data_IF_539167086175
#
_entry.id   IF_539167086175
#
_cell.length_a   1.000
_cell.length_b   1.000
_cell.length_c   1.000
_cell.angle_alpha   90.00
_cell.angle_beta   90.00
_cell.angle_gamma   90.00
#
_symmetry.space_group_name_H-M   'P 1'
#
loop_
_entity.id
_entity.type
_entity.pdbx_description
1 polymer ?
#
# COMPACT_ATOMS: atom_id res chain seq x y z
N UNK A 1 21.54 -1.87 -9.22
CA UNK A 1 21.66 -2.27 -7.48
C UNK A 1 21.68 -3.70 -7.27
N UNK A 2 22.55 -4.04 -6.19
CA UNK A 2 22.29 -5.51 -5.78
C UNK A 2 21.36 -5.45 -4.56
N UNK A 3 20.28 -6.29 -4.84
CA UNK A 3 19.23 -6.84 -4.09
C UNK A 3 19.90 -6.61 -2.31
N UNK A 4 19.03 -6.10 -1.40
CA UNK A 4 19.67 -5.58 -0.08
C UNK A 4 18.21 -5.87 0.71
N UNK A 5 18.96 -7.09 2.08
CA UNK A 5 17.52 -7.45 2.88
C UNK A 5 17.42 -6.30 3.98
N UNK A 6 17.92 -5.20 3.70
CA UNK A 6 17.26 -3.95 4.75
C UNK A 6 16.35 -3.11 3.95
N UNK A 7 16.11 -3.46 3.12
CA UNK A 7 15.11 -2.34 2.07
C UNK A 7 13.55 -3.23 2.69
N UNK A 8 12.85 -2.15 2.54
CA UNK A 8 11.42 -2.22 2.81
C UNK A 8 10.35 -1.98 1.60
N UNK A 9 9.48 -2.82 1.48
CA UNK A 9 8.79 -2.47 0.63
C UNK A 9 6.93 -2.55 1.16
N UNK A 10 6.81 -0.86 0.49
CA UNK A 10 5.79 -0.62 0.32
C UNK A 10 4.53 -0.86 -0.85
N UNK A 11 3.94 -1.26 -0.06
CA UNK A 11 2.53 -1.50 -0.88
C UNK A 11 0.86 -0.66 -0.40
N UNK A 12 0.24 -0.50 -1.82
CA UNK A 12 -1.32 0.17 -1.22
C UNK A 12 -1.92 -0.57 -2.22
N UNK A 13 -3.65 -1.19 -1.77
CA UNK A 13 -4.37 -1.68 -2.68
C UNK A 13 -5.50 -0.99 -2.91
N UNK A 14 -6.45 -0.70 -3.53
CA UNK A 14 -7.91 -0.38 -3.89
C UNK A 14 -8.41 -1.19 -4.21
N UNK A 15 -9.83 -1.32 -3.70
CA UNK A 15 -10.21 -2.51 -3.52
C UNK A 15 -11.80 -2.16 -3.92
N UNK A 16 -12.68 -2.84 -4.15
CA UNK A 16 -14.30 -2.71 -4.53
C UNK A 16 -15.22 -2.46 -2.97
N UNK A 17 -14.65 -2.69 -2.04
CA UNK A 17 -14.41 -2.46 -0.65
C UNK A 17 -14.02 -3.37 0.74
N UNK A 18 -14.29 -3.00 1.41
CA UNK A 18 -13.79 -3.24 2.82
C UNK A 18 -14.00 -5.46 3.32
N UNK A 19 -14.82 -6.23 2.67
CA UNK A 19 -15.10 -7.58 2.76
C UNK A 19 -13.91 -8.33 1.83
N UNK A 20 -13.23 -8.65 2.54
CA UNK A 20 -11.93 -9.41 2.38
C UNK A 20 -12.53 -10.96 1.30
N UNK A 21 -13.68 -11.20 1.70
CA UNK A 21 -14.16 -12.49 1.10
C UNK A 21 -14.88 -12.38 0.15
N UNK A 22 -15.53 -11.24 0.00
CA UNK A 22 -16.28 -10.55 -1.20
C UNK A 22 -15.92 -9.79 -2.14
N UNK A 23 -15.16 -8.87 -1.75
CA UNK A 23 -14.72 -7.73 -2.52
C UNK A 23 -13.32 -8.44 -3.31
N UNK A 24 -12.86 -7.10 -4.25
CA UNK A 24 -11.92 -7.52 -5.23
C UNK A 24 -11.01 -6.66 -5.36
N UNK A 25 -9.60 -7.01 -5.57
CA UNK A 25 -8.67 -5.71 -5.78
C UNK A 25 -8.73 -5.46 -7.25
N UNK A 26 -8.78 -3.83 -7.19
CA UNK A 26 -8.88 -3.29 -7.99
C UNK A 26 -7.41 -2.51 -8.86
N UNK A 27 -6.69 -2.20 -7.92
CA UNK A 27 -5.74 -1.36 -7.97
C UNK A 27 -4.58 -1.93 -7.15
N UNK A 28 -2.97 -2.07 -7.57
CA UNK A 28 -1.94 -2.47 -6.69
C UNK A 28 -0.87 -1.62 -7.52
N UNK A 29 -0.05 -0.79 -6.58
CA UNK A 29 1.18 -0.35 -6.50
C UNK A 29 2.04 -0.57 -5.29
N UNK A 30 3.38 -0.90 -5.69
CA UNK A 30 4.53 -0.79 -4.91
C UNK A 30 5.74 -0.19 -5.28
N UNK A 31 6.18 0.71 -3.53
CA UNK A 31 7.63 1.13 -4.32
C UNK A 31 8.43 0.36 -3.02
N UNK A 32 9.58 0.56 -3.13
CA UNK A 32 10.86 0.24 -2.65
C UNK A 32 11.70 1.21 -1.70
N UNK A 33 11.76 1.38 -0.82
CA UNK A 33 12.93 1.87 0.23
C UNK A 33 13.83 1.53 0.62
N UNK A 34 15.15 2.18 0.86
CA UNK A 34 15.98 2.12 1.65
C UNK A 34 15.78 2.29 3.55
N UNK A 35 16.48 1.79 4.49
CA UNK A 35 15.78 1.62 6.09
C UNK A 35 16.12 2.90 6.38
N UNK A 36 16.45 3.57 5.52
CA UNK A 36 16.39 5.52 5.27
C UNK A 36 15.26 6.45 5.29
N UNK A 37 14.23 5.49 4.23
CA UNK A 37 12.73 6.14 3.80
C UNK A 37 13.21 6.27 2.42
N UNK A 38 14.55 6.17 1.87
CA UNK A 38 14.78 7.23 0.64
C UNK A 38 14.00 6.31 -0.28
N UNK A 39 13.28 6.41 -1.26
CA UNK A 39 12.50 6.09 -2.35
C UNK A 39 14.07 5.49 -3.20
N UNK A 40 13.81 4.08 -3.78
CA UNK A 40 14.90 3.63 -4.19
C UNK A 40 13.94 3.32 -6.05
N UNK A 41 13.04 2.57 -6.03
CA UNK A 41 12.03 1.87 -6.99
C UNK A 41 10.59 2.39 -7.09
N UNK A 42 10.34 2.53 -7.69
CA UNK A 42 8.65 2.17 -7.86
C UNK A 42 8.18 1.82 -9.17
N UNK A 43 7.57 0.73 -8.43
CA UNK A 43 6.74 -0.63 -9.07
C UNK A 43 5.52 -0.57 -10.21
N UNK A 44 5.46 -1.36 -10.58
CA UNK A 44 4.46 -1.03 -11.66
C UNK A 44 2.97 -0.80 -11.07
N UNK A 45 2.23 0.00 -11.48
CA UNK A 45 1.25 0.77 -11.20
C UNK A 45 0.05 -0.40 -11.87
N UNK A 46 -0.77 -1.23 -11.08
CA UNK A 46 -1.39 -1.83 -12.00
C UNK A 46 -3.15 -2.12 -11.99
N UNK A 47 -3.90 -1.62 -12.40
CA UNK A 47 -5.43 -1.70 -12.59
C UNK A 47 -5.47 -2.67 -13.25
N UNK A 48 -6.16 -3.80 -12.04
CA UNK A 48 -6.44 -5.45 -11.85
C UNK A 48 -8.51 -5.23 -12.59
N UNK A 49 -8.34 -5.79 -14.24
CA UNK A 49 -9.65 -5.78 -14.61
C UNK A 49 -10.42 -6.49 -13.99
N UNK A 50 -12.18 -6.20 -13.56
CA UNK A 50 -13.02 -6.14 -13.10
C UNK A 50 -14.23 -6.48 -14.19
N UNK A 51 -15.06 -7.16 -13.89
CA UNK A 51 -16.44 -7.47 -14.56
C UNK A 51 -17.27 -5.98 -13.92
N UNK A 52 -18.35 -5.19 -15.11
CA UNK A 52 -19.09 -4.43 -14.97
C UNK A 52 -20.25 -4.53 -14.05
N UNK A 53 -20.75 -6.07 -13.95
CA UNK A 53 -21.05 -6.68 -12.38
C UNK A 53 -20.88 -6.21 -11.41
N UNK A 54 -19.70 -6.45 -11.34
CA UNK A 54 -18.40 -6.52 -9.92
C UNK A 54 -18.79 -5.23 -9.64
N UNK A 55 -17.76 -3.79 -10.55
CA UNK A 55 -18.33 -2.58 -10.42
C UNK A 55 -19.54 -2.00 -9.95
N UNK A 56 -20.41 -2.70 -10.44
CA UNK A 56 -21.98 -2.14 -9.97
C UNK A 56 -22.31 -2.33 -8.50
N UNK A 57 -21.72 -2.97 -8.87
CA UNK A 57 -21.49 -4.15 -6.96
C UNK A 57 -21.17 -2.91 -6.08
N UNK A 58 -19.80 -2.19 -6.28
CA UNK A 58 -19.30 -1.07 -5.08
C UNK A 58 -20.74 -0.35 -4.34
N UNK A 59 -19.91 -0.37 -3.21
CA UNK A 59 -21.30 0.92 -2.23
C UNK A 59 -20.93 2.54 -2.84
N UNK A 60 -21.67 3.28 -2.41
CA UNK A 60 -21.95 4.62 -3.00
C UNK A 60 -20.48 5.05 -2.98
N UNK A 61 -19.68 5.09 -1.98
CA UNK A 61 -18.27 5.73 -1.58
C UNK A 61 -17.02 5.45 -2.22
N UNK A 62 -17.13 4.00 -2.45
CA UNK A 62 -16.17 3.33 -3.59
C UNK A 62 -16.64 3.86 -5.00
N UNK A 63 -17.74 3.60 -5.42
CA UNK A 63 -18.15 4.14 -6.79
C UNK A 63 -18.16 5.83 -6.81
N UNK A 64 -17.77 6.65 -5.94
CA UNK A 64 -17.73 8.38 -6.49
C UNK A 64 -16.30 8.52 -6.24
N UNK A 65 -15.62 7.87 -5.33
CA UNK A 65 -14.07 8.02 -5.57
C UNK A 65 -13.66 7.30 -6.99
N UNK A 66 -13.61 6.04 -7.18
CA UNK A 66 -13.05 5.32 -8.00
C UNK A 66 -13.33 5.99 -9.40
N UNK A 67 -14.52 6.62 -9.66
CA UNK A 67 -15.33 6.96 -10.08
C UNK A 67 -14.75 8.41 -10.42
N UNK A 68 -13.95 9.46 -9.76
CA UNK A 68 -13.95 10.67 -9.87
C UNK A 68 -11.90 10.46 -9.86
N UNK A 69 -11.14 9.28 -9.45
CA UNK A 69 -9.88 9.40 -9.95
C UNK A 69 -9.78 8.55 -11.35
N UNK A 70 -10.83 8.18 -12.10
CA UNK A 70 -10.50 7.42 -13.01
C UNK A 70 -10.40 6.00 -13.14
N UNK A 71 -10.07 5.63 -11.93
CA UNK A 71 -9.47 3.98 -11.81
C UNK A 71 -10.95 2.87 -12.03
N UNK A 72 -12.11 3.65 -12.11
CA UNK A 72 -13.06 2.65 -13.08
C UNK A 72 -13.24 2.14 -14.27
N UNK A 73 -12.50 3.21 -15.10
CA UNK A 73 -12.55 3.81 -16.37
C UNK A 73 -11.18 2.71 -16.75
N UNK A 74 -10.10 2.60 -15.72
CA UNK A 74 -8.98 2.30 -16.12
C UNK A 74 -8.77 0.46 -15.75
N UNK A 75 -9.94 0.52 -14.77
CA UNK A 75 -10.19 -1.22 -14.40
C UNK A 75 -10.87 -2.18 -15.38
N UNK A 76 -11.61 -1.07 -15.92
CA UNK A 76 -13.11 -1.76 -17.42
C UNK A 76 -11.59 -2.31 -18.71
N UNK A 77 -10.68 -1.39 -18.79
CA UNK A 77 -10.02 -0.97 -19.88
C UNK A 77 -8.58 -2.52 -19.27
N UNK A 78 -8.44 -2.70 -18.11
CA UNK A 78 -7.45 -3.23 -18.10
C UNK A 78 -7.46 -4.65 -18.62
N UNK A 79 -6.03 -5.24 -19.45
CA UNK A 79 -5.87 -6.79 -19.28
C UNK A 79 -5.00 -7.90 -18.69
N UNK A 80 -5.07 -7.18 -17.45
CA UNK A 80 -4.24 -7.54 -16.10
C UNK A 80 -5.74 -8.42 -15.03
N UNK A 81 -5.31 -9.51 -14.88
CA UNK A 81 -5.72 -10.44 -13.77
C UNK A 81 -4.95 -10.44 -12.61
N UNK A 82 -5.84 -10.64 -11.32
CA UNK A 82 -4.74 -10.84 -9.85
C UNK A 82 -3.65 -11.36 -10.27
N UNK A 83 -3.10 -12.51 -11.43
CA UNK A 83 -1.74 -13.61 -11.27
C UNK A 83 -1.02 -12.84 -12.00
N UNK A 84 -1.62 -12.10 -12.75
CA UNK A 84 -0.55 -10.90 -13.70
C UNK A 84 -0.01 -9.89 -13.13
N UNK A 85 -0.98 -9.39 -12.30
CA UNK A 85 -0.48 -8.19 -11.51
C UNK A 85 0.36 -8.78 -10.28
N UNK A 86 0.47 -9.67 -9.70
CA UNK A 86 0.81 -10.37 -8.26
C UNK A 86 2.64 -11.02 -9.31
N UNK A 87 2.18 -11.47 -10.15
CA UNK A 87 4.13 -11.87 -11.08
C UNK A 87 5.19 -10.48 -11.63
N UNK A 88 4.18 -9.78 -11.86
CA UNK A 88 4.68 -8.71 -12.51
C UNK A 88 5.48 -7.56 -11.16
N UNK A 89 4.76 -8.00 -9.72
CA UNK A 89 5.12 -6.99 -8.32
C UNK A 89 6.38 -7.88 -8.12
N UNK A 90 6.26 -9.48 -8.18
CA UNK A 90 6.74 -9.85 -7.62
C UNK A 90 8.54 -9.92 -8.39
N UNK A 91 8.05 -10.20 -9.69
CA UNK A 91 9.17 -9.58 -10.71
C UNK A 91 10.22 -8.48 -10.58
N UNK A 92 9.48 -7.41 -10.13
CA UNK A 92 9.76 -5.96 -9.44
C UNK A 92 10.75 -6.11 -8.25
N UNK A 93 10.10 -6.32 -7.38
CA UNK A 93 10.44 -6.88 -6.44
C UNK A 93 11.47 -7.92 -6.09
N UNK A 94 11.81 -8.58 -6.45
CA UNK A 94 12.94 -9.53 -6.81
C UNK A 94 14.49 -9.09 -7.42
N UNK A 95 14.67 -7.19 -7.56
CA UNK A 95 15.83 -6.91 -8.17
C UNK A 95 15.67 -6.34 -7.17
N UNK A 96 15.30 -5.78 -5.89
CA UNK A 96 15.66 -5.14 -4.45
C UNK A 96 15.69 -5.20 -3.51
N UNK A 97 14.83 -6.22 -3.07
CA UNK A 97 14.60 -6.90 -1.90
C UNK A 97 14.64 -8.56 -2.25
N UNK A 98 15.42 -9.26 -1.27
CA UNK A 98 15.14 -10.69 -1.11
C UNK A 98 13.56 -10.66 -0.36
N UNK A 99 13.23 -12.52 -0.84
CA UNK A 99 12.35 -12.96 -0.88
C UNK A 99 12.28 -13.20 1.11
N UNK A 100 10.93 -12.67 1.64
CA UNK A 100 10.96 -13.30 3.19
C UNK A 100 11.39 -12.32 4.20
N UNK A 101 12.01 -11.35 3.72
CA UNK A 101 12.99 -10.50 4.73
C UNK A 101 12.20 -9.17 4.99
N UNK A 102 12.18 -8.55 4.18
CA UNK A 102 10.85 -6.59 4.62
C UNK A 102 9.26 -7.31 5.11
N UNK A 103 9.08 -6.70 6.36
CA UNK A 103 8.19 -6.88 6.22
C UNK A 103 6.49 -5.97 5.31
N UNK A 104 5.44 -6.10 5.31
CA UNK A 104 4.63 -5.42 4.51
C UNK A 104 4.28 -3.92 4.61
N UNK A 105 4.84 -3.45 4.49
CA UNK A 105 4.81 -1.82 4.65
C UNK A 105 3.76 -0.59 4.47
N UNK A 106 3.06 -0.16 4.81
CA UNK A 106 2.12 0.77 4.45
C UNK A 106 0.83 1.57 5.44
N UNK A 107 -0.39 1.63 5.45
CA UNK A 107 -0.96 2.49 6.41
C UNK A 107 -2.44 1.39 6.51
N UNK A 108 -2.67 1.00 7.99
CA UNK A 108 -3.65 -0.24 7.84
C UNK A 108 -3.77 -1.20 7.40
N UNK A 109 -2.15 -1.31 6.61
CA UNK A 109 -1.74 -2.48 5.68
C UNK A 109 -2.36 -4.05 6.07
N UNK A 110 -2.68 -4.51 7.43
CA UNK A 110 -3.07 -5.59 8.21
C UNK A 110 -4.59 -5.90 6.44
N UNK A 111 -5.08 -5.24 6.15
CA UNK A 111 -6.09 -5.22 5.74
C UNK A 111 -5.86 -5.74 4.50
N UNK A 112 -4.78 -4.53 3.37
CA UNK A 112 -4.01 -5.26 2.40
C UNK A 112 -3.76 -6.33 2.47
N UNK A 113 -2.95 -6.80 3.32
CA UNK A 113 -2.76 -8.12 3.64
C UNK A 113 -3.61 -9.07 3.14
N UNK A 114 -4.67 -9.09 4.20
CA UNK A 114 -6.00 -9.98 3.83
C UNK A 114 -6.22 -10.29 3.02
N UNK A 115 -6.51 -9.27 1.99
CA UNK A 115 -6.76 -9.20 0.43
C UNK A 115 -5.66 -10.55 -0.22
N UNK A 116 -4.46 -9.61 -0.24
CA UNK A 116 -2.95 -10.58 -0.42
C UNK A 116 -3.01 -11.81 -0.46
N UNK A 117 -3.40 -12.34 1.20
CA UNK A 117 -3.28 -13.72 1.40
C UNK A 117 -4.82 -14.65 0.57
N UNK A 118 -5.99 -13.99 0.29
CA UNK A 118 -6.88 -14.67 -0.46
C UNK A 118 -6.28 -14.72 -2.03
N UNK A 119 -6.43 -13.67 -2.38
CA UNK A 119 -5.72 -12.94 -4.57
C UNK A 119 -4.89 -13.27 -4.76
N UNK A 120 -3.61 -13.28 -3.98
CA UNK A 120 -2.02 -13.03 -4.60
C UNK A 120 -1.37 -13.59 -2.98
N UNK A 121 -1.39 -15.23 -3.18
CA UNK A 121 -0.63 -15.62 -1.92
C UNK A 121 0.60 -15.76 -2.33
N UNK A 122 1.15 -15.66 -3.44
CA UNK A 122 2.62 -15.73 -4.02
C UNK A 122 3.17 -15.05 -3.28
N UNK A 123 2.43 -13.63 -3.66
CA UNK A 123 2.77 -12.05 -3.28
C UNK A 123 2.87 -11.62 -1.82
N UNK A 124 1.86 -12.26 -0.77
CA UNK A 124 1.73 -12.04 0.59
C UNK A 124 3.43 -13.06 0.70
N UNK A 125 3.12 -14.35 0.80
CA UNK A 125 4.35 -15.03 0.83
C UNK A 125 5.55 -14.49 0.36
N UNK A 126 5.74 -13.57 -0.24
CA UNK A 126 7.01 -12.61 -0.63
C UNK A 126 7.10 -11.85 0.70
N UNK A 127 6.41 -11.52 1.83
CA UNK A 127 6.97 -10.65 2.71
C UNK A 127 7.20 -11.35 3.76
N UNK A 128 8.19 -10.70 4.88
CA UNK A 128 8.15 -11.54 6.01
C UNK A 128 7.00 -11.70 6.81
N UNK A 129 6.42 -12.22 7.96
CA UNK A 129 5.31 -12.04 8.78
C UNK A 129 5.09 -11.10 9.31
N UNK A 130 6.10 -10.05 9.38
CA UNK A 130 5.46 -8.83 10.36
C UNK A 130 4.55 -7.68 9.31
N UNK A 131 4.73 -6.70 10.22
CA UNK A 131 3.55 -5.14 9.69
C UNK A 131 4.87 -4.15 9.94
N UNK A 132 4.98 -3.34 8.44
CA UNK A 132 4.97 -1.84 9.64
C UNK A 132 4.02 -1.33 9.35
N UNK A 133 3.00 -1.09 10.26
CA UNK A 133 2.12 -0.42 10.23
C UNK A 133 2.21 1.28 10.16
N UNK A 134 1.97 2.37 9.71
CA UNK A 134 2.90 3.69 9.80
C UNK A 134 1.30 4.12 10.88
N UNK A 135 0.35 3.37 10.74
CA UNK A 135 -1.13 3.72 10.87
C UNK A 135 -0.93 3.63 12.74
N UNK A 136 -0.13 2.84 13.66
CA UNK A 136 0.13 2.34 14.99
C UNK A 136 0.68 3.69 15.15
N UNK A 137 1.33 4.72 14.62
CA UNK A 137 2.51 5.48 15.13
C UNK A 137 1.38 6.73 14.98
N UNK A 138 0.34 6.92 14.02
CA UNK A 138 -0.67 7.40 14.26
C UNK A 138 -1.38 7.45 15.54
N UNK A 139 -1.97 6.34 15.69
CA UNK A 139 -2.72 6.15 16.82
C UNK A 139 -2.02 6.55 18.15
N UNK A 140 -0.25 6.08 18.06
CA UNK A 140 0.09 6.56 19.38
C UNK A 140 0.27 8.06 19.43
N UNK A 141 0.19 8.96 18.24
CA UNK A 141 0.89 10.32 18.72
C UNK A 141 -0.68 10.69 19.06
N UNK A 142 -1.82 10.80 18.02
CA UNK A 142 -3.35 11.09 18.81
C UNK A 142 -3.70 11.05 20.03
N UNK A 143 -2.91 10.04 20.88
CA UNK A 143 -2.78 10.03 22.23
C UNK A 143 -1.85 10.87 22.75
N UNK A 144 -0.62 10.56 22.47
CA UNK A 144 0.61 10.94 23.77
C UNK A 144 0.95 12.49 23.06
N UNK A 145 0.37 12.85 21.65
CA UNK A 145 1.28 14.32 21.46
C UNK A 145 -0.24 14.69 20.00
N UNK A 146 -1.35 14.84 20.40
CA UNK A 146 -2.16 15.36 19.69
C UNK A 146 -2.18 16.36 18.28
N UNK A 147 -0.98 17.16 19.26
CA UNK A 147 -1.12 18.51 18.20
C UNK A 147 -0.06 18.39 17.10
N UNK A 148 0.98 17.40 17.34
CA UNK A 148 2.16 16.75 16.21
C UNK A 148 1.08 16.35 15.06
N UNK A 149 -0.08 15.69 15.54
CA UNK A 149 -0.69 14.80 14.12
C UNK A 149 -1.68 15.90 13.47
N UNK A 150 -1.79 17.13 14.29
CA UNK A 150 -2.55 18.50 13.20
C UNK A 150 -1.76 18.69 11.97
N UNK A 151 -0.22 18.76 12.22
CA UNK A 151 0.83 19.33 11.87
C UNK A 151 1.14 18.36 10.30
N UNK A 152 0.79 17.21 10.37
CA UNK A 152 1.10 16.42 9.33
C UNK A 152 -0.48 16.38 8.40
N UNK A 153 -0.75 16.77 6.88
CA UNK A 153 -1.85 16.93 6.37
C UNK A 153 -1.46 16.46 5.67
N UNK A 154 -2.67 14.74 5.27
CA UNK A 154 -2.64 13.97 4.10
C UNK A 154 -3.67 14.70 2.47
N UNK A 155 -3.21 14.29 1.38
CA UNK A 155 -3.62 14.56 0.22
C UNK A 155 -5.04 14.13 -0.04
N UNK A 156 -5.02 12.63 0.22
CA UNK A 156 -5.70 11.67 -0.09
C UNK A 156 -6.45 11.57 -1.44
N UNK A 157 -5.68 11.62 -2.35
CA UNK A 157 -5.92 10.99 -3.60
C UNK A 157 -6.45 9.62 -4.15
N UNK A 158 -6.45 8.68 -3.41
CA UNK A 158 -6.98 7.08 -3.47
C UNK A 158 -6.64 6.69 -5.08
N UNK A 159 -5.35 7.00 -5.02
CA UNK A 159 -4.37 6.57 -6.14
C UNK A 159 -3.35 5.64 -5.53
N UNK A 160 -3.69 4.66 -5.60
CA UNK A 160 -2.41 3.42 -4.83
C UNK A 160 -1.14 4.13 -5.06
N UNK A 161 -0.44 4.52 -5.61
CA UNK A 161 0.62 4.89 -6.05
C UNK A 161 1.01 6.62 -5.04
N UNK A 162 0.04 6.78 -4.76
CA UNK A 162 0.42 8.21 -4.11
C UNK A 162 0.18 8.00 -2.78
N UNK A 163 -0.90 7.35 -2.53
CA UNK A 163 -1.05 7.08 -1.16
C UNK A 163 0.00 5.95 -0.53
N UNK A 164 0.89 5.11 -1.08
CA UNK A 164 1.92 4.38 -0.94
C UNK A 164 2.67 5.84 -0.45
N UNK A 165 3.49 6.45 -1.75
CA UNK A 165 4.01 7.52 -1.25
C UNK A 165 4.10 8.64 0.07
N UNK A 166 2.71 8.95 0.32
CA UNK A 166 1.94 9.61 1.53
C UNK A 166 2.10 8.70 2.63
N UNK A 167 2.39 7.60 2.73
CA UNK A 167 2.86 6.36 4.02
C UNK A 167 4.30 7.03 4.03
N UNK A 168 5.51 6.86 3.33
CA UNK A 168 6.49 7.04 3.31
C UNK A 168 6.84 7.88 3.83
N UNK A 169 6.10 9.42 3.07
CA UNK A 169 5.83 10.72 3.80
C UNK A 169 5.73 10.87 5.65
N UNK A 170 4.51 9.83 5.77
CA UNK A 170 3.82 10.31 7.15
C UNK A 170 4.64 9.38 7.58
N UNK A 171 5.42 8.26 8.23
CA UNK A 171 6.47 7.49 8.66
C UNK A 171 7.89 8.72 8.67
N UNK A 172 8.24 8.76 7.37
CA UNK A 172 9.24 10.16 7.90
C UNK A 172 9.27 11.37 8.82
N UNK A 173 8.19 11.65 8.36
CA UNK A 173 6.87 12.95 9.53
C UNK A 173 7.50 12.02 11.32
N UNK A 174 6.69 11.40 11.18
CA UNK A 174 6.83 10.40 12.62
C UNK A 174 8.48 9.84 12.98
N UNK A 175 9.27 9.85 12.15
CA UNK A 175 10.25 9.27 12.68
C UNK A 175 11.20 10.93 13.06
N UNK A 176 10.94 11.81 12.68
CA UNK A 176 11.64 13.24 12.69
C UNK A 176 10.91 14.32 13.86
N UNK A 177 9.76 13.64 13.83
CA UNK A 177 8.90 14.61 14.72
C UNK A 177 8.46 13.81 16.08
N UNK A 178 8.12 12.55 16.15
CA UNK A 178 7.34 11.44 17.29
C UNK A 178 8.43 10.77 18.21
N UNK A 179 9.48 10.13 17.02
CA UNK A 179 9.83 8.99 17.70
C UNK A 179 11.41 9.47 18.25
N UNK A 180 11.58 10.87 17.84
CA UNK A 180 13.14 11.22 17.96
C UNK A 180 12.98 11.16 20.06
N UNK A 181 13.52 11.26 20.62
CA UNK A 181 13.45 11.37 22.00
C UNK A 181 13.75 13.04 22.36
N UNK A 182 13.17 14.04 23.01
CA UNK A 182 13.08 14.96 23.81
C UNK A 182 14.56 14.97 24.36
N UNK A 183 15.51 15.39 24.06
CA UNK A 183 16.52 15.42 24.50
C UNK A 183 16.62 15.38 25.96
N UNK A 184 17.62 14.68 26.82
CA UNK A 184 18.00 14.26 28.38
C UNK A 184 18.89 15.42 28.13
#
# INVERSE_FOLDING_TARGET
>A
MAPSPDNLIWIDLEMTGLDTDRDYIIEIATVVTDSQLTILAEGPVIAIHQSDQILQGMDEWNTRQHGRSGLTDRVRRSEYDEAAAERETIAFLEQWVPAGVSPMCGNSICQDRRFLHRSMPDLEAYFHYRHLDVSTLKELAKRWSPDLVKEFRKEGSHLAMDDVKESIRELRFYRERFLVASGQ
#
